data_IF_471350915687
#
_entry.id   IF_471350915687
#
_cell.length_a   1.000
_cell.length_b   1.000
_cell.length_c   1.000
_cell.angle_alpha   90.00
_cell.angle_beta   90.00
_cell.angle_gamma   90.00
#
_symmetry.space_group_name_H-M   'P 1'
#
loop_
_entity.id
_entity.type
_entity.pdbx_description
1 polymer ?
#
# COMPACT_ATOMS: atom_id res chain seq x y z
N UNK A 1 10.62 11.10 28.94
CA UNK A 1 10.83 12.06 27.21
C UNK A 1 9.86 13.63 28.47
N UNK A 2 9.94 15.12 27.52
CA UNK A 2 9.60 15.82 28.58
C UNK A 2 7.89 15.83 28.49
N UNK A 3 7.53 15.35 27.46
CA UNK A 3 5.89 15.45 27.55
C UNK A 3 5.13 15.22 28.63
N UNK A 4 6.16 13.50 29.28
CA UNK A 4 5.53 12.75 30.20
C UNK A 4 5.81 13.43 31.80
N UNK A 5 6.67 14.13 32.10
CA UNK A 5 7.27 14.91 33.25
C UNK A 5 6.11 15.99 33.32
N UNK A 6 5.63 16.66 31.87
CA UNK A 6 4.90 18.26 32.21
C UNK A 6 2.96 17.12 31.93
N UNK A 7 3.16 16.11 32.29
CA UNK A 7 1.87 15.44 32.74
C UNK A 7 0.74 14.77 31.21
N UNK A 8 1.29 14.87 30.38
CA UNK A 8 1.05 14.62 28.93
C UNK A 8 0.87 12.99 28.26
N UNK A 9 0.88 12.23 29.58
CA UNK A 9 0.49 11.02 29.51
C UNK A 9 0.01 9.83 28.38
N UNK A 10 -0.90 10.12 28.13
CA UNK A 10 -2.29 10.28 27.44
C UNK A 10 -1.20 10.39 25.54
N UNK A 11 -0.63 12.25 25.49
CA UNK A 11 -0.02 12.13 24.56
C UNK A 11 1.43 11.66 23.78
N UNK A 12 2.14 11.10 24.92
CA UNK A 12 3.30 10.17 25.01
C UNK A 12 2.91 8.57 24.63
N UNK A 13 1.94 8.40 25.18
CA UNK A 13 1.33 6.85 24.79
C UNK A 13 1.08 7.07 23.05
N UNK A 14 0.06 7.89 22.60
CA UNK A 14 -0.18 8.09 21.50
C UNK A 14 1.03 8.44 20.47
N UNK A 15 1.87 9.29 21.03
CA UNK A 15 3.21 8.62 20.23
C UNK A 15 3.87 7.37 19.84
N UNK A 16 4.06 6.87 21.06
CA UNK A 16 4.68 6.04 20.92
C UNK A 16 3.66 4.33 20.40
N UNK A 17 2.60 4.96 19.98
CA UNK A 17 1.19 3.65 19.42
C UNK A 17 1.35 4.59 17.76
N UNK A 18 2.05 5.49 17.43
CA UNK A 18 1.69 5.92 16.19
C UNK A 18 3.22 6.24 15.30
N UNK A 19 4.24 6.26 16.39
CA UNK A 19 5.95 6.57 15.66
C UNK A 19 6.27 4.98 15.91
N UNK A 20 7.44 4.34 14.67
CA UNK A 20 7.96 3.34 15.26
C UNK A 20 8.37 3.06 16.52
N UNK A 21 8.92 2.18 17.78
CA UNK A 21 9.72 2.35 18.68
C UNK A 21 10.68 2.17 18.09
N UNK A 22 11.91 2.69 18.61
CA UNK A 22 13.87 2.59 18.21
C UNK A 22 14.33 1.44 18.37
N UNK A 23 13.07 0.61 18.76
CA UNK A 23 13.78 -1.21 19.01
C UNK A 23 13.94 -1.80 17.45
N UNK A 24 12.95 -1.26 16.44
CA UNK A 24 13.29 -2.05 15.32
C UNK A 24 13.08 -0.72 13.90
N UNK A 25 14.01 0.13 14.08
CA UNK A 25 13.54 1.03 13.15
C UNK A 25 14.07 0.89 11.58
N UNK A 26 14.71 -0.30 11.53
CA UNK A 26 15.20 -0.73 9.95
C UNK A 26 14.10 -1.55 9.54
N UNK A 27 13.76 -2.24 9.90
CA UNK A 27 12.27 -3.26 9.45
C UNK A 27 10.95 -2.10 8.86
N UNK A 28 10.71 -1.03 9.66
CA UNK A 28 9.95 -0.24 9.86
C UNK A 28 9.96 0.36 8.57
N UNK A 29 11.07 1.14 8.28
CA UNK A 29 11.71 1.86 7.34
C UNK A 29 12.04 0.85 5.52
N UNK A 30 12.38 -0.17 5.99
CA UNK A 30 11.86 -0.88 4.83
C UNK A 30 10.63 -1.55 4.17
N UNK A 31 9.80 -1.29 5.37
CA UNK A 31 8.69 -1.40 4.98
C UNK A 31 7.57 -0.25 4.12
N UNK A 32 8.04 0.65 4.83
CA UNK A 32 7.61 2.27 4.52
C UNK A 32 8.10 2.76 3.03
N UNK A 33 9.28 2.53 3.19
CA UNK A 33 9.95 2.72 2.05
C UNK A 33 9.17 2.08 0.54
N UNK A 34 9.12 0.41 1.03
CA UNK A 34 8.78 -0.03 0.08
C UNK A 34 7.23 0.33 -0.57
N UNK A 35 6.79 0.52 0.62
CA UNK A 35 5.21 1.37 0.19
C UNK A 35 5.69 2.87 -0.79
N UNK A 36 6.85 3.82 -0.17
CA UNK A 36 6.52 4.97 -0.96
C UNK A 36 7.23 4.59 -2.88
N UNK A 37 7.98 3.54 -3.09
CA UNK A 37 8.37 3.32 -3.93
C UNK A 37 7.51 2.76 -4.62
N UNK A 38 6.56 1.72 -4.04
CA UNK A 38 5.45 0.62 -4.92
C UNK A 38 4.32 2.46 -5.36
N UNK A 39 3.88 3.69 -4.37
CA UNK A 39 3.14 4.28 -4.49
C UNK A 39 3.74 4.99 -6.01
N UNK A 40 5.18 5.13 -6.28
CA UNK A 40 5.86 6.23 -7.12
C UNK A 40 5.45 5.30 -8.69
N UNK A 41 5.84 4.20 -8.22
CA UNK A 41 5.73 2.82 -9.25
C UNK A 41 4.34 3.29 -9.76
N UNK A 42 3.24 3.01 -9.54
CA UNK A 42 1.75 2.81 -9.89
C UNK A 42 1.57 3.98 -10.22
N UNK A 43 1.46 4.99 -9.67
CA UNK A 43 1.27 6.39 -10.01
C UNK A 43 2.26 6.95 -11.04
N UNK A 44 3.54 7.12 -11.18
CA UNK A 44 4.45 7.86 -12.61
C UNK A 44 4.47 6.56 -13.32
N UNK A 45 4.86 5.47 -13.63
CA UNK A 45 4.96 4.83 -14.62
C UNK A 45 3.59 3.72 -15.23
N UNK A 46 2.89 3.65 -14.01
CA UNK A 46 1.51 2.74 -14.32
C UNK A 46 0.11 4.15 -14.94
N UNK A 47 0.21 5.79 -14.38
CA UNK A 47 -0.30 6.47 -14.47
C UNK A 47 -2.00 6.16 -13.32
N UNK A 48 -2.13 5.57 -12.26
CA UNK A 48 -3.05 5.18 -11.59
C UNK A 48 -2.92 6.15 -10.68
N UNK A 49 -4.41 6.95 -10.21
CA UNK A 49 -4.21 7.65 -9.27
C UNK A 49 -4.75 7.01 -8.14
N UNK A 50 -3.92 7.95 -7.35
CA UNK A 50 -3.38 6.76 -5.82
C UNK A 50 -3.71 8.70 -4.87
N UNK A 51 -5.34 8.57 -4.26
CA UNK A 51 -5.72 10.16 -3.83
C UNK A 51 -5.05 9.79 -2.16
N UNK A 52 -4.53 8.79 -1.51
CA UNK A 52 -4.29 8.42 -0.08
C UNK A 52 -2.95 7.56 -0.14
N UNK A 53 -1.75 8.26 0.11
CA UNK A 53 -0.75 7.96 0.13
C UNK A 53 -0.35 6.99 1.64
N UNK A 54 -1.14 6.74 2.08
CA UNK A 54 -0.84 5.63 3.21
C UNK A 54 -2.25 5.43 3.58
N UNK A 55 -2.72 3.74 3.50
CA UNK A 55 -3.99 3.57 3.97
C UNK A 55 -4.31 3.34 5.70
N UNK A 56 -2.55 3.29 6.19
CA UNK A 56 -2.82 3.50 7.47
C UNK A 56 -3.04 4.43 8.58
N UNK A 57 -4.50 4.62 8.51
CA UNK A 57 -4.52 5.66 9.64
C UNK A 57 -4.13 4.58 10.52
N UNK A 58 -3.29 4.56 11.49
CA UNK A 58 -3.19 3.77 12.22
C UNK A 58 -3.84 3.54 13.86
N UNK A 59 -5.09 2.53 14.09
CA UNK A 59 -5.71 2.85 15.18
C UNK A 59 -4.66 1.75 15.78
N UNK A 60 -4.18 1.16 15.16
CA UNK A 60 -2.89 0.18 16.10
C UNK A 60 -1.33 0.15 15.04
N UNK A 61 -0.38 0.32 15.82
CA UNK A 61 1.25 0.41 14.61
C UNK A 61 1.33 -1.05 14.42
N UNK A 62 0.90 -1.98 14.73
CA UNK A 62 1.13 -3.37 14.22
C UNK A 62 0.22 -3.74 13.02
N UNK A 63 -0.93 -3.12 12.45
CA UNK A 63 -1.65 -3.95 11.04
C UNK A 63 -2.37 -2.43 10.53
N UNK A 64 -2.36 -3.03 9.63
CA UNK A 64 -3.13 -2.27 8.19
C UNK A 64 -4.60 -2.23 8.72
N UNK A 65 -4.96 -1.31 8.92
CA UNK A 65 -6.47 -1.72 8.98
C UNK A 65 -8.08 -2.13 7.91
N UNK A 66 -6.54 -2.30 6.76
CA UNK A 66 -7.26 -3.48 5.86
C UNK A 66 -6.89 -4.15 5.39
N UNK A 67 -5.66 -4.83 5.72
CA UNK A 67 -4.75 -5.59 5.09
C UNK A 67 -4.42 -5.32 3.37
N UNK A 68 -4.32 -4.08 2.84
CA UNK A 68 -4.14 -4.00 1.82
C UNK A 68 -2.63 -2.72 2.07
N UNK A 69 -1.77 -2.44 1.62
CA UNK A 69 -0.73 -1.49 1.61
C UNK A 69 -1.49 -0.42 0.84
N UNK A 70 -1.44 -0.59 -0.88
CA UNK A 70 -2.02 1.04 -1.47
C UNK A 70 -3.49 0.26 -2.41
N UNK A 71 -4.23 1.24 -2.44
CA UNK A 71 -5.23 1.33 -2.77
C UNK A 71 -5.30 2.29 -4.25
N UNK A 72 -5.46 2.25 -5.45
CA UNK A 72 -5.29 3.01 -6.52
C UNK A 72 -6.24 2.73 -7.79
N UNK A 73 -6.71 3.69 -8.57
CA UNK A 73 -7.63 3.55 -9.27
C UNK A 73 -7.02 3.80 -10.63
N UNK A 74 -7.89 2.94 -11.35
CA UNK A 74 -7.55 3.17 -12.91
C UNK A 74 -9.37 4.15 -13.33
N UNK A 75 -8.87 5.65 -13.93
CA UNK A 75 -9.91 6.66 -14.17
C UNK A 75 -10.34 6.87 -15.59
N UNK A 76 -11.43 5.98 -16.38
CA UNK A 76 -11.43 7.01 -17.48
C UNK A 76 -12.17 7.70 -17.60
N UNK A 77 -12.21 8.97 -18.68
CA UNK A 77 -13.42 10.09 -18.55
C UNK A 77 -14.39 9.75 -19.40
N UNK A 78 -13.99 8.61 -20.70
CA UNK A 78 -15.36 8.66 -21.62
C UNK A 78 -15.65 7.35 -21.63
N UNK A 79 -15.17 6.33 -21.52
CA UNK A 79 -15.30 4.66 -21.23
C UNK A 79 -14.68 4.06 -19.84
N UNK A 80 -16.19 4.26 -18.75
CA UNK A 80 -16.13 3.89 -17.50
C UNK A 80 -16.15 2.42 -17.56
N UNK A 81 -16.54 1.66 -18.01
CA UNK A 81 -16.25 0.03 -18.30
C UNK A 81 -14.75 -0.56 -18.04
N UNK A 82 -14.06 0.36 -17.89
CA UNK A 82 -12.47 -0.06 -18.20
C UNK A 82 -11.79 0.70 -16.98
N UNK A 83 -12.61 1.54 -16.36
CA UNK A 83 -12.22 1.26 -15.20
C UNK A 83 -11.87 0.23 -13.85
N UNK A 84 -10.52 0.86 -13.32
CA UNK A 84 -9.98 -0.50 -12.27
C UNK A 84 -9.64 -0.05 -10.93
N UNK A 85 -10.17 -0.73 -9.95
CA UNK A 85 -10.01 -0.81 -8.70
C UNK A 85 -7.96 -1.08 -8.75
N UNK A 86 -7.43 -1.04 -8.27
CA UNK A 86 -5.94 -1.79 -7.64
C UNK A 86 -5.39 -1.90 -6.98
N UNK A 87 -5.76 -3.25 -6.12
CA UNK A 87 -5.01 -3.66 -4.63
C UNK A 87 -3.42 -3.63 -4.90
N UNK A 88 -2.31 -3.05 -4.46
CA UNK A 88 -1.26 -3.74 -3.99
C UNK A 88 -0.86 -4.40 -3.28
N UNK A 89 -0.32 -5.29 -2.94
CA UNK A 89 0.58 -5.72 -1.54
C UNK A 89 2.09 -5.39 -1.75
N UNK A 90 2.96 -4.84 -0.63
CA UNK A 90 4.25 -4.61 -1.15
C UNK A 90 4.71 -5.14 0.01
N UNK A 91 6.09 -5.93 -0.41
CA UNK A 91 7.03 -6.79 -0.27
C UNK A 91 8.60 -5.86 -0.76
N UNK A 92 9.03 -5.37 0.40
CA UNK A 92 10.42 -4.90 0.23
C UNK A 92 11.27 -5.79 1.03
N UNK A 93 12.51 -6.16 0.93
CA UNK A 93 13.55 -7.20 1.57
C UNK A 93 14.87 -7.20 0.50
N UNK A 94 16.44 -7.20 1.50
CA UNK A 94 17.36 -7.64 0.76
C UNK A 94 17.38 -9.48 0.92
N UNK A 95 16.65 -9.92 1.65
CA UNK A 95 16.97 -11.40 1.60
C UNK A 95 16.21 -12.04 0.51
N UNK A 96 16.66 -12.96 -0.52
CA UNK A 96 16.26 -13.53 -1.71
C UNK A 96 15.15 -14.10 -1.54
N UNK A 97 13.99 -15.12 -0.84
CA UNK A 97 13.21 -14.97 -1.20
C UNK A 97 12.19 -14.64 0.27
N UNK A 98 12.31 -14.12 0.76
CA UNK A 98 11.69 -13.45 2.28
C UNK A 98 10.41 -12.94 1.39
N UNK A 99 9.52 -13.32 2.35
CA UNK A 99 7.97 -13.05 1.99
C UNK A 99 7.45 -12.81 0.48
N UNK A 100 7.99 -13.70 -0.52
CA UNK A 100 7.98 -13.54 -1.34
C UNK A 100 6.63 -14.61 -1.36
N UNK A 101 6.91 -15.52 -1.67
CA UNK A 101 5.53 -16.60 -0.78
C UNK A 101 4.31 -15.63 -0.14
N UNK A 102 4.59 -15.06 0.83
CA UNK A 102 3.49 -14.23 1.57
C UNK A 102 2.75 -13.14 1.14
N UNK A 103 3.34 -12.47 0.08
CA UNK A 103 2.74 -11.68 -0.87
C UNK A 103 1.54 -11.93 -1.72
N UNK A 104 1.86 -13.10 -2.32
CA UNK A 104 1.39 -13.91 -3.45
C UNK A 104 0.04 -14.33 -2.06
N UNK A 105 -0.02 -15.08 -1.33
CA UNK A 105 -1.03 -15.59 -0.41
C UNK A 105 -1.56 -14.31 0.11
N UNK A 106 -1.42 -12.89 0.58
CA UNK A 106 -2.71 -12.21 0.70
C UNK A 106 -3.12 -11.69 0.08
N UNK A 107 -2.80 -11.80 -2.03
CA UNK A 107 -2.83 -11.35 -3.00
C UNK A 107 -4.24 -12.34 -2.85
N UNK A 108 -3.99 -13.55 -2.91
CA UNK A 108 -4.95 -14.63 -3.43
C UNK A 108 -5.93 -14.36 -1.85
N UNK A 109 -5.59 -14.65 -0.91
CA UNK A 109 -6.72 -13.71 0.12
C UNK A 109 -8.06 -13.27 0.06
N UNK A 110 -7.36 -11.49 -1.01
CA UNK A 110 -8.17 -10.67 -1.65
C UNK A 110 -9.36 -11.60 -2.76
N UNK A 111 -9.02 -12.26 -2.98
CA UNK A 111 -9.50 -13.00 -4.54
C UNK A 111 -10.37 -14.14 -3.87
N UNK A 112 -10.44 -14.64 -3.02
CA UNK A 112 -10.88 -16.10 -2.54
C UNK A 112 -12.40 -15.22 -2.72
N UNK A 113 -13.25 -15.94 -3.89
CA UNK A 113 -14.74 -15.86 -3.74
C UNK A 113 -15.25 -16.90 -2.41
N UNK A 114 -16.40 -15.63 -2.38
CA UNK A 114 -17.40 -16.01 -0.78
C UNK A 114 -17.34 -15.66 0.54
N UNK A 115 -16.10 -15.45 1.00
CA UNK A 115 -16.13 -14.52 1.72
C UNK A 115 -16.31 -13.02 2.58
N UNK A 116 -17.42 -12.83 2.63
CA UNK A 116 -18.42 -11.45 2.66
C UNK A 116 -16.73 -10.96 3.84
N UNK A 117 -16.24 -10.87 3.89
CA UNK A 117 -15.51 -10.62 5.42
C UNK A 117 -14.33 -9.67 4.14
N UNK A 118 -13.78 -10.40 3.36
CA UNK A 118 -12.84 -9.60 2.35
C UNK A 118 -13.30 -8.96 1.47
N UNK A 119 -14.54 -9.06 0.43
CA UNK A 119 -15.36 -7.88 0.07
C UNK A 119 -15.41 -6.99 0.52
N UNK A 120 -15.87 -6.80 2.29
CA UNK A 120 -16.42 -6.17 2.97
C UNK A 120 -14.61 -5.05 3.14
N UNK A 121 -13.49 -5.60 3.47
CA UNK A 121 -12.21 -5.19 3.43
C UNK A 121 -12.21 -4.40 2.46
N UNK A 122 -11.87 -4.62 1.02
CA UNK A 122 -11.95 -3.85 -0.85
C UNK A 122 -12.82 -2.51 0.16
N UNK A 123 -14.06 -2.66 0.43
CA UNK A 123 -15.05 -1.64 0.39
C UNK A 123 -14.68 -0.74 0.98
N UNK A 124 -13.98 -1.39 2.45
CA UNK A 124 -14.18 -0.27 3.85
C UNK A 124 -12.83 0.26 3.10
N UNK A 125 -11.70 -0.06 2.51
CA UNK A 125 -10.41 0.72 2.03
C UNK A 125 -11.33 1.54 0.92
N UNK A 126 -12.07 1.21 -0.11
CA UNK A 126 -12.59 2.32 -1.51
C UNK A 126 -13.11 3.38 -0.37
N UNK A 127 -14.32 2.99 0.81
CA UNK A 127 -15.41 4.21 1.25
C UNK A 127 -14.42 4.93 2.44
N UNK A 128 -13.21 4.12 2.94
CA UNK A 128 -11.90 5.59 3.47
C UNK A 128 -11.13 6.81 2.51
N UNK A 129 -10.91 5.90 1.31
CA UNK A 129 -10.55 7.46 0.39
C UNK A 129 -11.36 7.97 0.05
N UNK A 130 -12.88 7.31 -0.59
CA UNK A 130 -13.54 8.55 -0.75
C UNK A 130 -14.08 9.40 0.36
N UNK A 131 -14.20 9.01 1.77
CA UNK A 131 -14.40 10.25 3.29
C UNK A 131 -12.86 10.90 3.15
N UNK A 132 -11.78 10.61 2.52
CA UNK A 132 -10.47 11.54 2.84
C UNK A 132 -10.79 12.37 1.49
N UNK A 133 -11.16 12.06 0.61
CA UNK A 133 -11.29 12.96 -0.29
C UNK A 133 -12.40 14.26 -0.32
N UNK A 134 -13.63 13.51 0.06
CA UNK A 134 -14.63 14.84 0.66
C UNK A 134 -14.35 15.62 1.88
N UNK A 135 -13.61 15.12 3.05
CA UNK A 135 -12.75 15.95 4.14
C UNK A 135 -12.17 17.19 2.95
N UNK A 136 -11.41 15.94 1.77
CA UNK A 136 -10.23 17.44 1.55
C UNK A 136 -11.36 18.28 1.04
N UNK A 137 -12.08 18.11 0.20
CA UNK A 137 -13.26 19.17 -0.41
C UNK A 137 -12.75 18.49 -2.34
N UNK A 138 -12.22 17.27 -2.36
CA UNK A 138 -12.12 16.95 -3.79
C UNK A 138 -13.15 16.17 -4.04
N UNK A 139 -14.48 16.63 -4.36
CA UNK A 139 -15.75 15.94 -4.45
C UNK A 139 -15.89 15.67 -5.91
N UNK A 140 -15.29 15.88 -7.08
CA UNK A 140 -15.59 15.15 -7.86
C UNK A 140 -14.64 13.80 -7.91
N UNK A 141 -13.74 14.17 -7.85
CA UNK A 141 -12.58 12.84 -7.20
C UNK A 141 -13.39 11.54 -6.86
N UNK A 142 -13.92 12.31 -5.49
CA UNK A 142 -14.68 11.50 -4.35
C UNK A 142 -15.53 10.66 -5.17
N UNK A 143 -16.21 11.30 -5.96
CA UNK A 143 -17.88 10.62 -6.62
C UNK A 143 -17.41 9.84 -7.69
N UNK A 144 -15.89 9.62 -8.20
CA UNK A 144 -15.50 9.34 -8.93
C UNK A 144 -15.09 7.74 -8.39
N UNK A 145 -14.45 7.84 -7.80
CA UNK A 145 -14.63 6.90 -6.66
C UNK A 145 -15.56 6.28 -5.65
N UNK A 146 -16.49 6.76 -5.37
CA UNK A 146 -17.13 6.11 -4.36
C UNK A 146 -18.17 5.44 -5.18
N UNK A 147 -18.43 5.39 -6.84
CA UNK A 147 -19.00 4.45 -7.69
C UNK A 147 -18.57 3.16 -7.61
N UNK A 148 -17.33 3.08 -7.08
CA UNK A 148 -17.07 1.34 -6.87
C UNK A 148 -17.60 0.45 -5.62
N UNK A 149 -18.39 1.58 -4.70
CA UNK A 149 -19.11 0.47 -4.05
C UNK A 149 -20.48 0.52 -4.19
N UNK A 150 -21.00 0.62 -5.51
CA UNK A 150 -22.16 0.50 -5.75
C UNK A 150 -21.93 -0.09 -7.03
N UNK A 151 -22.59 -1.38 -7.28
CA UNK A 151 -22.43 -2.68 -8.10
C UNK A 151 -23.65 -2.32 -9.10
N UNK A 152 -24.73 -0.96 -9.10
CA UNK A 152 -25.54 -0.83 -9.98
C UNK A 152 -24.88 0.41 -10.73
N UNK A 153 -24.24 1.20 -10.13
CA UNK A 153 -23.52 2.62 -10.79
C UNK A 153 -22.15 2.10 -11.67
N UNK A 154 -21.44 0.82 -11.21
CA UNK A 154 -20.67 0.54 -12.56
C UNK A 154 -20.57 -1.31 -11.92
N UNK A 155 -21.45 -1.73 -13.05
CA UNK A 155 -21.25 -3.20 -12.60
C UNK A 155 -20.40 -3.81 -13.58
N UNK A 156 -19.88 -3.23 -13.98
CA UNK A 156 -18.02 -3.56 -15.19
C UNK A 156 -16.51 -3.31 -14.42
N UNK A 157 -16.51 -2.80 -13.61
CA UNK A 157 -15.58 -2.52 -12.92
C UNK A 157 -14.12 -3.59 -13.53
N UNK A 158 -13.22 -3.69 -12.87
CA UNK A 158 -12.19 -4.67 -13.32
C UNK A 158 -11.54 -4.32 -11.52
N UNK A 159 -11.69 -5.38 -10.76
CA UNK A 159 -10.68 -5.67 -9.73
C UNK A 159 -8.72 -6.32 -9.98
N UNK A 160 -8.34 -5.47 -10.10
CA UNK A 160 -6.81 -5.96 -10.53
C UNK A 160 -6.04 -5.77 -9.24
N UNK A 161 -5.23 -7.10 -8.98
CA UNK A 161 -4.13 -7.09 -8.14
C UNK A 161 -2.64 -6.76 -8.41
N UNK A 162 -2.07 -6.17 -7.18
CA UNK A 162 -0.65 -6.23 -7.92
C UNK A 162 0.60 -6.57 -6.34
N UNK A 163 1.17 -7.53 -6.97
CA UNK A 163 2.12 -8.34 -5.83
C UNK A 163 3.26 -7.34 -6.39
N UNK A 164 3.89 -6.38 -5.46
CA UNK A 164 4.76 -5.21 -5.47
C UNK A 164 6.56 -6.20 -5.22
N UNK A 165 6.94 -6.54 -5.50
CA UNK A 165 8.17 -6.60 -5.04
C UNK A 165 9.16 -5.46 -5.18
N UNK A 166 10.29 -5.13 -4.22
CA UNK A 166 10.90 -4.02 -3.84
C UNK A 166 11.98 -4.47 -3.67
N UNK A 167 13.66 -4.87 -4.47
CA UNK A 167 14.19 -5.97 -4.23
C UNK A 167 15.91 -5.29 -4.08
N UNK A 168 16.78 -5.74 -3.71
CA UNK A 168 18.48 -5.73 -3.78
C UNK A 168 18.77 -6.42 -5.06
N UNK A 169 19.26 -6.24 -6.19
CA UNK A 169 19.94 -6.27 -7.40
C UNK A 169 20.65 -7.57 -7.36
N UNK A 170 21.57 -7.92 -6.46
CA UNK A 170 22.42 -8.47 -6.20
C UNK A 170 21.92 -9.85 -5.48
N UNK A 171 21.25 -9.67 -4.27
CA UNK A 171 20.74 -11.07 -3.73
C UNK A 171 19.43 -11.74 -4.52
N UNK A 172 18.68 -10.66 -5.24
CA UNK A 172 17.28 -11.19 -5.98
C UNK A 172 17.79 -12.27 -6.75
N UNK A 173 16.78 -13.42 -6.97
CA UNK A 173 17.26 -14.58 -7.46
C UNK A 173 15.56 -14.80 -7.63
N UNK A 174 15.68 -15.03 -9.21
CA UNK A 174 13.89 -15.70 -10.08
C UNK A 174 13.47 -16.97 -9.36
N UNK A 175 14.54 -17.74 -9.26
CA UNK A 175 13.66 -19.00 -8.10
C UNK A 175 12.90 -18.52 -7.16
N UNK A 176 12.94 -16.94 -6.47
CA UNK A 176 12.00 -17.29 -5.71
C UNK A 176 10.22 -17.29 -5.68
N UNK A 177 10.16 -17.25 -6.95
CA UNK A 177 9.17 -17.49 -8.21
C UNK A 177 8.21 -19.01 -8.13
N UNK A 178 9.38 -19.76 -8.01
CA UNK A 178 9.26 -21.55 -8.14
C UNK A 178 8.43 -21.65 -7.20
N UNK A 179 7.48 -22.63 -7.58
CA UNK A 179 6.18 -23.19 -7.12
C UNK A 179 5.07 -21.85 -6.25
N UNK A 180 5.62 -20.62 -6.97
CA UNK A 180 4.09 -19.88 -6.76
C UNK A 180 3.23 -20.10 -7.95
N UNK A 181 1.71 -20.36 -7.28
CA UNK A 181 0.88 -20.54 -8.29
C UNK A 181 -0.51 -20.00 -8.33
N UNK A 182 -0.95 -19.41 -8.95
CA UNK A 182 -1.89 -18.23 -8.43
C UNK A 182 -3.24 -18.78 -9.20
N UNK A 183 -3.48 -19.91 -8.16
CA UNK A 183 -4.49 -20.82 -9.00
C UNK A 183 -6.23 -20.16 -8.23
N UNK A 184 -5.95 -19.32 -7.64
CA UNK A 184 -7.30 -18.82 -7.09
C UNK A 184 -7.66 -16.84 -8.01
N UNK A 185 -6.56 -16.78 -8.41
CA UNK A 185 -6.25 -15.60 -9.81
C UNK A 185 -6.52 -15.74 -10.78
N UNK A 186 -7.49 -14.98 -11.70
CA UNK A 186 -7.92 -14.60 -12.96
C UNK A 186 -6.10 -13.58 -13.05
N UNK A 187 -5.42 -14.68 -14.64
CA UNK A 187 -4.20 -13.90 -15.02
C UNK A 187 -4.60 -12.44 -15.90
N UNK A 188 -5.66 -12.32 -15.94
CA UNK A 188 -6.05 -10.49 -16.42
C UNK A 188 -6.63 -9.88 -15.72
N UNK A 189 -6.21 -10.23 -14.22
CA UNK A 189 -6.76 -9.42 -12.95
C UNK A 189 -5.39 -9.42 -12.09
N UNK A 190 -4.13 -10.24 -12.55
CA UNK A 190 -3.17 -9.82 -11.70
C UNK A 190 -1.87 -9.30 -12.67
N UNK A 191 -1.06 -8.07 -11.94
CA UNK A 191 0.34 -8.03 -12.69
C UNK A 191 1.23 -8.06 -11.60
N UNK A 192 2.20 -8.79 -11.56
CA UNK A 192 3.68 -8.69 -10.46
C UNK A 192 4.29 -7.72 -11.07
N UNK A 193 4.78 -6.87 -10.23
CA UNK A 193 6.14 -6.25 -10.34
C UNK A 193 7.04 -5.96 -9.59
N UNK A 194 8.69 -6.44 -9.84
CA UNK A 194 9.45 -6.33 -9.40
C UNK A 194 10.70 -5.18 -9.67
N UNK A 195 11.00 -4.80 -8.73
CA UNK A 195 11.27 -3.97 -8.85
C UNK A 195 13.05 -3.84 -8.03
N UNK A 196 14.26 -3.62 -9.21
CA UNK A 196 15.58 -3.99 -8.17
C UNK A 196 16.12 -2.64 -8.08
N UNK A 197 16.73 -2.67 -7.09
CA UNK A 197 17.73 -2.10 -6.82
C UNK A 197 18.96 -1.97 -6.42
N UNK A 198 19.73 -1.30 -7.42
CA UNK A 198 21.54 -2.11 -6.67
C UNK A 198 22.05 -2.07 -5.61
N UNK A 199 21.64 -1.42 -4.55
CA UNK A 199 21.66 -1.56 -3.46
C UNK A 199 20.62 -0.68 -2.48
N UNK A 200 19.69 -1.64 -2.01
CA UNK A 200 18.67 -1.58 -1.54
C UNK A 200 18.79 -0.67 -0.18
N UNK A 201 19.72 -1.21 0.88
CA UNK A 201 19.89 -0.56 2.10
C UNK A 201 20.27 0.62 2.22
N UNK A 202 21.69 1.00 1.15
CA UNK A 202 22.08 2.41 0.56
C UNK A 202 20.82 3.58 0.30
N UNK A 203 20.19 3.03 -0.65
CA UNK A 203 18.70 3.58 -0.99
C UNK A 203 17.59 4.19 0.16
N UNK A 204 17.68 2.80 1.06
CA UNK A 204 16.48 3.51 2.46
C UNK A 204 17.12 4.27 3.35
N UNK A 205 18.38 3.88 3.31
CA UNK A 205 19.53 4.71 4.60
C UNK A 205 19.40 6.69 3.69
N UNK A 206 19.96 6.42 2.33
CA UNK A 206 19.72 7.84 1.75
C UNK A 206 18.66 8.45 1.47
N UNK A 207 17.18 8.11 1.54
CA UNK A 207 16.29 8.60 1.53
C UNK A 207 15.51 9.38 2.77
N UNK A 208 15.96 8.15 4.08
CA UNK A 208 15.41 8.58 5.48
C UNK A 208 16.33 9.72 5.61
N UNK A 209 18.04 9.97 5.30
CA UNK A 209 18.61 11.10 5.52
C UNK A 209 18.25 12.32 4.93
N UNK A 210 17.78 12.24 3.53
CA UNK A 210 17.08 13.11 2.83
C UNK A 210 16.12 13.63 3.54
N UNK A 211 15.18 13.03 3.86
CA UNK A 211 13.79 13.26 4.94
C UNK A 211 14.05 14.08 5.71
N UNK A 212 14.99 13.83 6.94
CA UNK A 212 15.31 13.91 7.96
C UNK A 212 15.79 15.11 7.56
N UNK A 213 16.31 15.94 6.04
CA UNK A 213 16.71 17.26 6.85
C UNK A 213 16.27 18.17 5.85
N UNK A 214 15.23 17.64 4.94
CA UNK A 214 14.18 18.36 4.66
C UNK A 214 12.86 19.22 5.58
N UNK A 215 12.67 18.25 6.50
CA UNK A 215 11.55 19.10 7.82
C UNK A 215 12.56 20.27 8.62
N UNK A 216 14.13 19.17 8.83
CA UNK A 216 14.57 20.96 9.18
C UNK A 216 14.83 22.17 8.84
N UNK A 217 14.35 22.02 7.75
CA UNK A 217 14.27 23.24 6.74
C UNK A 217 12.85 23.91 6.57
N UNK A 218 11.71 23.17 6.95
CA UNK A 218 10.82 23.15 6.99
C UNK A 218 10.02 23.48 8.19
N UNK A 219 10.64 23.98 9.34
CA UNK A 219 10.26 24.09 10.24
C UNK A 219 10.80 25.56 11.49
#
# INVERSE_FOLDING_TARGET
MVLEREGFSGVTKLLEEKFPSEENPFSVRTGDFGEVVGHIVLRDIFGLTIPVFKLRFKTNWERAAFGIDIIAFRLHDEDHQRDAVVFAEVKTSKDKSYGVKKVFEEIESLVAEGQSEVKNKMRNAIRFVSERLFEQGQYELEQRIYRFLDCYANPHYVEAFVPLLVRDKQTWDEDALEGITLNKLNPNQVLLCIFLLGNLEEAIQAAYELAATVEALSG
#
